data_IF_035270726434
#
_entry.id   IF_035270726434
#
_cell.length_a   1.000
_cell.length_b   1.000
_cell.length_c   1.000
_cell.angle_alpha   90.00
_cell.angle_beta   90.00
_cell.angle_gamma   90.00
#
_symmetry.space_group_name_H-M   'P 1'
#
loop_
_entity.id
_entity.type
_entity.pdbx_description
1 polymer ?
#
# COMPACT_ATOMS: atom_id res chain seq x y z
N UNK A 1 10.03 -4.67 8.34
CA UNK A 1 11.89 -4.12 9.07
C UNK A 1 12.35 -3.32 7.52
N UNK A 2 12.59 -3.34 6.59
CA UNK A 2 13.35 -2.74 5.68
C UNK A 2 12.96 -0.94 5.91
N UNK A 3 11.40 -0.74 5.68
CA UNK A 3 10.87 0.87 5.51
C UNK A 3 11.29 1.25 6.99
N UNK A 4 10.96 0.38 8.01
CA UNK A 4 11.13 1.00 9.66
C UNK A 4 12.23 1.62 9.78
N UNK A 5 13.61 0.47 9.43
CA UNK A 5 15.21 0.67 9.41
C UNK A 5 15.32 2.02 8.52
N UNK A 6 14.53 2.91 7.69
CA UNK A 6 15.05 3.74 6.72
C UNK A 6 14.64 5.93 7.93
N UNK A 7 14.41 4.97 9.35
CA UNK A 7 14.01 6.27 10.47
C UNK A 7 13.39 7.28 9.75
N UNK A 8 12.06 6.82 8.80
CA UNK A 8 10.90 8.25 8.70
C UNK A 8 10.07 8.25 9.74
N UNK A 9 9.80 9.62 9.78
CA UNK A 9 9.12 10.18 10.83
C UNK A 9 7.23 10.12 10.56
N UNK A 10 7.24 9.27 9.57
CA UNK A 10 5.89 9.44 9.04
C UNK A 10 5.74 8.55 7.90
N UNK A 11 4.79 7.48 7.26
CA UNK A 11 4.38 6.64 6.23
C UNK A 11 2.85 6.27 6.01
N UNK A 12 3.07 6.71 4.73
CA UNK A 12 1.87 6.49 4.21
C UNK A 12 1.67 5.41 3.48
N UNK A 13 0.50 4.15 3.32
CA UNK A 13 1.04 3.07 2.44
C UNK A 13 -0.33 2.70 1.85
N UNK A 14 -0.01 2.47 0.86
CA UNK A 14 -1.15 2.53 -0.98
C UNK A 14 -1.40 0.52 -0.62
N UNK A 15 -2.58 0.63 -0.21
CA UNK A 15 -2.80 -1.06 -0.45
C UNK A 15 -3.81 -1.04 -1.12
N UNK A 16 -3.51 -1.95 -2.51
CA UNK A 16 -4.27 -2.28 -3.48
C UNK A 16 -4.97 -3.20 -3.20
N UNK A 17 -6.55 -2.69 -4.02
CA UNK A 17 -7.65 -3.77 -3.79
C UNK A 17 -8.59 -4.11 -5.16
N UNK A 18 -8.35 -5.35 -5.38
CA UNK A 18 -8.85 -5.83 -6.64
C UNK A 18 -8.88 -6.83 -7.37
N UNK A 19 -8.85 -7.23 -9.08
CA UNK A 19 -8.63 -8.37 -9.23
C UNK A 19 -7.25 -8.13 -9.81
N UNK A 20 -6.80 -6.94 -9.81
CA UNK A 20 -4.89 -7.00 -9.93
C UNK A 20 -3.81 -6.56 -8.87
N UNK A 21 -5.15 -6.96 -7.58
CA UNK A 21 -4.34 -6.47 -6.24
C UNK A 21 -3.95 -7.98 -5.75
N UNK A 22 -2.73 -7.90 -4.72
CA UNK A 22 -2.27 -9.19 -4.20
C UNK A 22 -3.44 -9.73 -3.17
N UNK A 23 -4.53 -8.64 -2.99
CA UNK A 23 -5.91 -8.87 -2.20
C UNK A 23 -6.83 -8.59 -2.69
N UNK A 24 -7.89 -9.58 -3.65
CA UNK A 24 -8.63 -9.49 -3.89
C UNK A 24 -10.15 -8.95 -3.42
N UNK A 25 -10.30 -9.19 -2.14
CA UNK A 25 -11.50 -8.21 -1.51
C UNK A 25 -10.83 -7.68 -0.50
N UNK A 26 -12.03 -6.74 -0.35
CA UNK A 26 -11.80 -5.12 0.61
C UNK A 26 -11.25 -5.72 1.73
N UNK A 27 -11.93 -6.41 2.52
CA UNK A 27 -11.78 -6.74 4.03
C UNK A 27 -10.58 -7.51 4.37
N UNK A 28 -9.66 -8.34 3.33
CA UNK A 28 -8.76 -8.84 3.70
C UNK A 28 -8.00 -7.46 3.35
N UNK A 29 -7.99 -6.85 2.19
CA UNK A 29 -7.05 -5.43 2.32
C UNK A 29 -6.65 -4.75 3.69
N UNK A 30 -8.34 -4.51 3.92
CA UNK A 30 -8.34 -3.77 5.22
C UNK A 30 -7.74 -4.28 6.32
N UNK A 31 -7.79 -5.58 6.47
CA UNK A 31 -6.89 -6.43 7.83
C UNK A 31 -5.86 -6.71 7.74
N UNK A 32 -5.11 -6.47 6.23
CA UNK A 32 -3.96 -6.48 5.77
C UNK A 32 -3.38 -5.03 6.37
N UNK A 33 -4.10 -4.21 6.52
CA UNK A 33 -3.77 -2.49 6.06
C UNK A 33 -3.93 -2.05 7.31
N UNK A 34 -4.58 -2.57 7.88
CA UNK A 34 -5.01 -2.72 10.09
C UNK A 34 -3.55 -3.00 10.47
N UNK A 35 -3.72 -4.50 10.40
CA UNK A 35 -1.98 -5.15 11.08
C UNK A 35 -1.00 -4.30 10.78
N UNK A 36 -0.40 -3.88 9.28
CA UNK A 36 0.77 -3.25 9.36
C UNK A 36 0.68 -1.59 9.85
N UNK A 37 -0.52 -1.14 10.04
CA UNK A 37 -0.62 -0.02 10.50
C UNK A 37 -0.16 0.39 12.06
N UNK A 38 -0.83 -0.99 12.35
CA UNK A 38 -0.59 -1.10 14.26
C UNK A 38 0.71 -1.32 14.34
N UNK A 39 1.37 -2.44 14.10
CA UNK A 39 2.75 -2.95 13.85
C UNK A 39 3.57 -1.73 13.66
N UNK A 40 3.59 -0.65 13.11
CA UNK A 40 4.60 0.40 12.94
C UNK A 40 4.34 1.87 13.69
N UNK A 41 3.12 2.00 14.09
CA UNK A 41 2.70 2.83 14.86
C UNK A 41 2.85 2.20 16.40
N UNK A 42 3.13 1.10 16.26
CA UNK A 42 3.91 0.30 17.97
C UNK A 42 5.08 -0.03 17.86
N UNK A 43 5.86 0.51 16.23
CA UNK A 43 7.23 0.75 16.40
C UNK A 43 7.40 2.14 16.30
N UNK A 44 6.96 3.05 16.53
CA UNK A 44 7.35 4.65 16.57
C UNK A 44 7.04 5.50 15.56
N UNK A 45 6.61 4.66 14.37
CA UNK A 45 6.51 5.88 12.93
C UNK A 45 5.09 5.39 12.91
N UNK A 46 4.67 7.10 12.99
CA UNK A 46 3.04 7.41 12.43
C UNK A 46 2.99 7.27 11.45
N UNK A 47 1.91 5.94 11.00
CA UNK A 47 1.68 5.38 9.64
C UNK A 47 -0.07 5.37 9.37
N UNK A 48 -0.13 5.57 8.49
CA UNK A 48 -1.28 5.33 7.90
C UNK A 48 -1.68 5.01 6.63
N UNK A 49 -2.77 4.04 6.26
CA UNK A 49 -2.70 3.51 4.98
C UNK A 49 -4.42 4.18 3.96
N UNK A 50 -4.55 3.97 2.69
CA UNK A 50 -4.80 3.93 1.82
C UNK A 50 -5.25 2.88 1.11
N UNK A 51 -6.30 2.50 0.77
CA UNK A 51 -7.11 1.53 0.36
C UNK A 51 -7.19 2.00 -1.28
N UNK A 52 -6.71 1.67 -2.65
CA UNK A 52 -6.93 2.08 -3.58
C UNK A 52 -7.14 1.08 -4.50
N UNK A 53 -8.61 1.29 -5.46
CA UNK A 53 -8.96 0.33 -6.35
C UNK A 53 -7.78 0.13 -7.63
N UNK A 54 -7.47 -0.77 -7.82
CA UNK A 54 -6.69 -1.85 -9.19
C UNK A 54 -7.65 -3.09 -9.33
N UNK A 55 -8.86 -2.67 -9.70
CA UNK A 55 -9.51 -3.79 -10.61
C UNK A 55 -8.94 -2.90 -12.40
N UNK A 56 -8.35 -1.71 -12.65
CA UNK A 56 -7.94 -1.70 -13.64
C UNK A 56 -6.68 -1.02 -13.59
N UNK A 57 -5.87 -0.29 -14.45
CA UNK A 57 -4.81 0.11 -14.59
C UNK A 57 -4.78 1.78 -13.97
N UNK A 58 -4.03 2.34 -13.52
CA UNK A 58 -4.48 3.26 -12.57
C UNK A 58 -3.75 4.33 -13.57
N UNK A 59 -3.21 3.99 -14.99
CA UNK A 59 -2.45 5.27 -15.91
C UNK A 59 -2.96 4.90 -17.07
N UNK A 60 -2.82 5.32 -17.62
CA UNK A 60 -2.80 4.98 -19.51
C UNK A 60 -2.12 4.43 -19.83
N UNK A 61 -1.24 3.51 -19.09
CA UNK A 61 -0.14 2.70 -19.65
C UNK A 61 0.06 1.78 -18.93
N UNK A 62 0.64 0.81 -19.65
CA UNK A 62 1.23 -0.39 -18.75
C UNK A 62 2.50 -0.98 -19.25
N UNK A 63 3.85 -0.78 -19.25
CA UNK A 63 4.96 -0.96 -18.68
C UNK A 63 6.16 -0.50 -18.83
N UNK A 64 7.39 -0.62 -18.46
CA UNK A 64 8.21 0.06 -17.92
C UNK A 64 8.42 1.52 -19.56
N UNK A 65 8.68 1.58 -20.17
CA UNK A 65 9.02 2.47 -20.96
C UNK A 65 7.69 3.35 -21.05
N UNK A 66 6.91 3.14 -21.05
CA UNK A 66 5.50 3.77 -21.51
C UNK A 66 4.93 4.35 -19.74
N UNK A 67 5.37 3.79 -19.10
CA UNK A 67 5.02 4.41 -17.20
C UNK A 67 5.52 5.68 -17.43
N UNK A 68 6.83 5.97 -17.68
CA UNK A 68 7.48 6.93 -17.73
C UNK A 68 7.80 8.16 -18.23
N UNK A 69 6.98 8.07 -19.89
CA UNK A 69 6.94 9.16 -20.67
C UNK A 69 5.47 10.11 -20.30
#
# INVERSE_FOLDING_TARGET
SKKLAAGLQSLVMDVKVGNGAFMATLDDARALARSIVDVANAAGCRTSALLTNMNWVLGASAGNAVEVH
#
